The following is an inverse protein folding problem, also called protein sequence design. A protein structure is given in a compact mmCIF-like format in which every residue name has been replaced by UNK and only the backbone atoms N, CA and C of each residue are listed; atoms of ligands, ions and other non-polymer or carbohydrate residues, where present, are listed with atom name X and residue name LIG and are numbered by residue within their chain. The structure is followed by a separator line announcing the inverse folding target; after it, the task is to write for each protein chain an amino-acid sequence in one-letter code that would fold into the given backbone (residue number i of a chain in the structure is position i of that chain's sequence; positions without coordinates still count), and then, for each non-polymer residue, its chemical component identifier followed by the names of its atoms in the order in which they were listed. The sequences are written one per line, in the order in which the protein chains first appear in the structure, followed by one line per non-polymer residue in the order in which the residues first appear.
data_IF_727733663054
#
_entry.id   IF_727733663054
#
_cell.length_a   1.000
_cell.length_b   1.000
_cell.length_c   1.000
_cell.angle_alpha   90.00
_cell.angle_beta   90.00
_cell.angle_gamma   90.00
#
_symmetry.space_group_name_H-M   'P 1'
#
loop_
_entity.id
_entity.type
_entity.pdbx_description
1 polymer ?
#
# COMPACT_ATOMS: atom_id res chain seq x y z
N UNK A 1 -7.89 19.67 11.11
CA UNK A 1 -7.31 19.77 9.60
C UNK A 1 -7.85 18.49 8.79
N UNK A 2 -8.66 19.37 7.81
CA UNK A 2 -9.41 18.19 7.03
C UNK A 2 -8.15 17.36 6.08
N UNK A 3 -8.10 16.60 5.73
CA UNK A 3 -7.33 15.70 5.00
C UNK A 3 -7.61 15.75 3.54
N UNK A 4 -6.05 15.96 3.12
CA UNK A 4 -6.47 16.08 1.22
C UNK A 4 -6.77 14.41 0.67
N UNK A 5 -7.64 14.22 0.39
CA UNK A 5 -8.18 12.72 -0.36
C UNK A 5 -6.92 12.23 -1.15
N UNK A 6 -6.87 13.21 -2.46
CA UNK A 6 -5.79 12.45 -2.95
C UNK A 6 -4.77 11.97 -2.53
N UNK A 7 -4.05 13.05 -1.50
CA UNK A 7 -2.85 12.73 -1.05
C UNK A 7 -2.75 11.36 -0.33
N UNK A 8 -4.12 10.99 0.45
CA UNK A 8 -4.23 9.93 1.20
C UNK A 8 -3.93 8.66 0.04
N UNK A 9 -4.74 8.76 -1.15
CA UNK A 9 -4.69 7.71 -2.50
C UNK A 9 -3.28 7.44 -3.22
N UNK A 10 -2.56 8.74 -3.11
CA UNK A 10 -0.88 8.42 -3.87
C UNK A 10 -0.16 7.75 -2.49
N UNK A 11 -0.47 8.05 -1.28
CA UNK A 11 0.39 7.84 -0.26
C UNK A 11 0.40 6.02 -0.04
N UNK A 12 -0.81 5.57 -0.21
CA UNK A 12 -1.42 4.21 -0.14
C UNK A 12 -1.19 3.49 -1.51
N UNK A 13 -0.77 3.98 -2.89
CA UNK A 13 -0.49 3.36 -3.85
C UNK A 13 1.62 3.61 -4.18
N UNK A 14 2.13 4.59 -3.22
CA UNK A 14 3.31 4.74 -3.44
C UNK A 14 4.43 3.37 -2.25
N UNK A 15 3.43 3.24 -1.07
CA UNK A 15 4.39 2.60 -0.14
C UNK A 15 2.38 2.13 0.84
N UNK A 16 1.68 1.13 0.61
CA UNK A 16 0.93 0.46 1.39
C UNK A 16 0.77 0.80 2.71
N UNK A 17 -0.20 1.25 3.13
CA UNK A 17 -0.50 1.88 4.35
C UNK A 17 -0.26 2.91 5.21
N UNK A 18 0.76 3.72 4.12
CA UNK A 18 0.87 5.24 4.27
C UNK A 18 -0.45 6.21 4.57
N UNK A 19 -1.32 5.88 3.49
CA UNK A 19 -2.09 6.56 3.66
C UNK A 19 -3.43 6.68 4.53
N UNK A 20 -3.53 5.35 4.85
CA UNK A 20 -4.41 4.76 6.29
C UNK A 20 -3.29 5.94 7.74
N UNK A 21 -2.33 5.52 7.62
CA UNK A 21 -1.45 6.26 8.66
C UNK A 21 -1.44 7.96 9.22
N UNK A 22 -1.74 8.41 7.14
CA UNK A 22 -1.92 9.54 7.69
C UNK A 22 -3.35 10.34 7.78
N UNK A 23 -4.18 9.58 7.27
CA UNK A 23 -5.73 9.61 7.89
C UNK A 23 -6.48 9.59 9.26
N UNK A 24 -5.26 8.80 9.69
CA UNK A 24 -5.62 8.50 11.05
C UNK A 24 -6.49 7.39 11.56
N UNK A 25 -8.10 7.17 10.95
CA UNK A 25 -8.70 6.45 11.30
C UNK A 25 -8.53 4.99 11.43
N UNK A 26 -7.69 4.16 10.38
CA UNK A 26 -7.46 2.67 10.83
C UNK A 26 -5.45 2.63 10.62
N UNK A 27 -4.79 3.23 12.35
CA UNK A 27 -3.76 3.37 12.45
C UNK A 27 -2.78 1.69 12.44
N UNK A 28 -3.68 0.81 13.22
CA UNK A 28 -2.96 -0.50 13.55
C UNK A 28 -3.25 -1.01 12.41
N UNK A 29 -3.94 -0.95 11.71
CA UNK A 29 -4.12 -1.66 9.90
C UNK A 29 -3.43 -1.27 8.94
N UNK A 30 -3.32 0.18 9.12
CA UNK A 30 -2.10 1.06 8.15
C UNK A 30 -1.04 0.73 8.68
N UNK A 31 -0.21 0.35 9.71
CA UNK A 31 1.04 0.25 9.93
C UNK A 31 0.95 -1.25 10.35
N UNK A 32 0.39 -2.27 10.01
CA UNK A 32 0.42 -3.84 9.67
C UNK A 32 0.95 -4.04 8.46
N UNK A 33 -0.34 -3.11 7.34
CA UNK A 33 0.29 -3.28 5.92
C UNK A 33 1.32 -3.23 5.70
N UNK A 34 1.84 -1.42 6.12
CA UNK A 34 3.03 -1.35 5.91
C UNK A 34 4.07 -1.83 6.38
N UNK A 35 4.53 -2.55 7.40
CA UNK A 35 5.23 -3.84 7.76
C UNK A 35 5.10 -4.49 7.48
N UNK A 36 4.25 -5.31 6.56
CA UNK A 36 3.92 -6.41 5.83
C UNK A 36 4.88 -6.19 4.47
N UNK A 37 4.51 -4.94 4.04
CA UNK A 37 5.00 -4.30 2.81
C UNK A 37 6.99 -4.25 2.82
N UNK A 38 6.89 -3.64 3.57
CA UNK A 38 8.46 -3.57 4.05
C UNK A 38 9.09 -5.04 4.31
N UNK A 39 9.06 -6.00 4.67
CA UNK A 39 9.28 -6.95 5.26
C UNK A 39 9.57 -7.38 3.19
N UNK A 40 8.73 -7.33 2.99
CA UNK A 40 8.25 -8.01 1.30
C UNK A 40 9.73 -7.45 0.38
N UNK A 41 9.73 -6.37 0.73
CA UNK A 41 11.05 -5.65 -0.01
C UNK A 41 12.01 -6.23 0.32
N UNK A 42 12.34 -6.22 1.49
CA UNK A 42 13.59 -6.49 2.47
C UNK A 42 13.59 -7.84 1.31
N UNK A 43 12.57 -9.27 1.67
CA UNK A 43 12.70 -10.56 0.84
C UNK A 43 13.37 -10.38 -0.28
N UNK A 44 13.01 -9.34 -1.02
CA UNK A 44 12.98 -8.72 -2.45
C UNK A 44 14.55 -8.81 -3.04
N UNK A 45 15.11 -8.12 -2.03
CA UNK A 45 16.66 -7.74 -2.17
C UNK A 45 17.54 -8.71 -1.82
N UNK A 46 17.07 -9.49 -0.74
CA UNK A 46 17.70 -10.89 -0.50
C UNK A 46 17.71 -11.72 -1.11
N UNK A 47 16.22 -12.31 -1.90
CA UNK A 47 16.05 -13.88 -2.16
C UNK A 47 16.16 -13.25 -3.88
N UNK A 48 17.32 -13.33 -5.04
CA UNK A 48 16.65 -13.10 -6.19
C UNK A 48 15.78 -13.82 -7.32
N UNK A 49 15.18 -14.90 -6.37
CA UNK A 49 14.22 -15.92 -7.30
C UNK A 49 12.70 -15.69 -7.19
N UNK A 50 12.87 -15.20 -5.94
CA UNK A 50 11.40 -14.32 -5.36
C UNK A 50 11.11 -13.05 -6.25
N UNK A 51 12.37 -12.07 -6.31
CA UNK A 51 12.39 -11.29 -7.32
C UNK A 51 11.78 -11.30 -8.70
N UNK A 52 12.05 -12.20 -9.44
CA UNK A 52 11.67 -12.85 -10.09
C UNK A 52 10.32 -13.72 -10.78
N UNK A 53 9.95 -13.82 -9.42
CA UNK A 53 8.77 -14.68 -8.93
C UNK A 53 7.42 -12.91 -9.34
N UNK A 54 7.88 -12.41 -8.21
CA UNK A 54 6.85 -11.24 -8.16
C UNK A 54 7.32 -10.11 -9.05
N UNK A 55 8.29 -9.92 -9.86
CA UNK A 55 8.12 -8.51 -10.33
C UNK A 55 7.75 -9.00 -12.06
N UNK A 56 8.20 -10.71 -12.41
CA UNK A 56 7.88 -10.67 -13.82
C UNK A 56 6.79 -11.61 -13.96
N UNK A 57 6.02 -12.34 -13.07
CA UNK A 57 4.82 -13.12 -13.44
C UNK A 57 3.60 -12.01 -13.42
N UNK A 58 3.05 -12.25 -14.18
CA UNK A 58 2.26 -11.48 -14.68
C UNK A 58 1.30 -11.49 -14.20
N UNK A 59 0.76 -12.46 -13.56
CA UNK A 59 -0.31 -12.80 -11.92
C UNK A 59 0.24 -11.52 -10.88
N UNK A 60 1.12 -12.05 -10.70
CA UNK A 60 1.68 -11.16 -9.85
C UNK A 60 1.54 -9.45 -9.65
N UNK A 61 1.96 -9.25 -10.99
CA UNK A 61 1.89 -7.99 -11.67
C UNK A 61 0.60 -7.68 -11.50
N UNK A 62 -0.90 -8.12 -11.99
CA UNK A 62 -1.78 -7.46 -12.12
C UNK A 62 -2.68 -7.74 -10.50
N UNK A 63 -2.34 -8.90 -9.21
CA UNK A 63 -2.30 -8.88 -7.94
C UNK A 63 -2.21 -7.46 -7.17
N UNK A 64 -0.92 -7.02 -7.63
CA UNK A 64 -0.17 -6.01 -7.17
C UNK A 64 -1.01 -5.01 -7.43
N UNK A 65 -1.24 -4.61 -8.49
CA UNK A 65 -2.01 -3.40 -9.40
C UNK A 65 -3.29 -3.28 -8.97
N UNK A 66 -4.09 -4.47 -8.41
CA UNK A 66 -5.36 -4.61 -7.98
C UNK A 66 -5.39 -4.16 -6.67
N UNK A 67 -4.50 -4.60 -5.75
CA UNK A 67 -4.18 -4.79 -4.04
C UNK A 67 -3.83 -2.78 -4.07
N UNK A 68 -2.79 -2.36 -5.13
CA UNK A 68 -2.81 -0.74 -4.62
C UNK A 68 -3.67 -0.01 -5.21
N UNK A 69 -4.46 -0.48 -6.18
CA UNK A 69 -5.94 0.25 -6.30
C UNK A 69 -6.96 0.48 -4.95
N UNK A 70 -7.14 -0.62 -4.25
CA UNK A 70 -8.04 -1.21 -3.14
C UNK A 70 -7.72 -0.31 -1.95
N UNK A 71 -6.42 -0.11 -1.55
CA UNK A 71 -5.90 0.70 -0.78
C UNK A 71 -6.06 2.09 -0.96
N UNK A 72 -5.62 2.71 -2.33
CA UNK A 72 -5.57 3.76 -2.62
C UNK A 72 -7.39 4.52 -2.42
N UNK A 73 -8.17 3.53 -3.21
CA UNK A 73 -9.45 4.61 -3.25
C UNK A 73 -9.99 4.13 -1.60
N UNK A 74 -10.02 3.12 -0.96
CA UNK A 74 -9.97 3.09 0.56
C UNK A 74 -9.62 3.92 1.43
N UNK A 75 -8.36 4.60 1.32
CA UNK A 75 -7.44 5.40 2.02
C UNK A 75 -8.51 6.99 1.74
N UNK A 76 -8.36 6.84 -0.01
CA UNK A 76 -9.13 8.00 -0.06
C UNK A 76 -10.69 8.48 -0.22
N UNK A 77 -11.51 7.50 0.13
CA UNK A 77 -13.18 7.35 1.27
C UNK A 77 -12.60 7.78 2.21
N UNK A 78 -11.62 6.93 2.76
CA UNK A 78 -11.60 7.03 4.35
C UNK A 78 -11.21 8.94 4.77
N UNK A 79 -10.12 9.45 3.99
CA UNK A 79 -9.73 10.92 3.96
C UNK A 79 -11.43 11.77 3.86
N UNK A 80 -12.17 11.62 2.87
CA UNK A 80 -13.38 12.57 2.46
C UNK A 80 -14.30 12.37 4.04
N UNK A 81 -13.98 11.29 4.78
CA UNK A 81 -15.02 11.19 5.79
C UNK A 81 -14.81 12.09 7.31
N UNK A 82 -13.57 12.85 7.28
CA UNK A 82 -13.14 13.30 8.40
C UNK A 82 -12.78 14.98 7.93
#
# INVERSE_FOLDING_TARGET
MTKEPWLAAVLNIILGGLGYLYVGKRKLFGGMILAGELFIYVWLFTEPNVRSLLTLNMWAVIGNLLWLAALGMDAYNDAKTI
#
